data_IF_975272672498
#
_entry.id   IF_975272672498
#
_cell.length_a   1.000
_cell.length_b   1.000
_cell.length_c   1.000
_cell.angle_alpha   90.00
_cell.angle_beta   90.00
_cell.angle_gamma   90.00
#
_symmetry.space_group_name_H-M   'P 1'
#
loop_
_entity.id
_entity.type
_entity.pdbx_description
1 polymer ?
#
# COMPACT_ATOMS: atom_id res chain seq x y z
N UNK A 1 43.93 46.43 29.52
CA UNK A 1 43.42 46.45 28.11
C UNK A 1 43.23 44.74 27.74
N UNK A 2 43.93 44.16 27.89
CA UNK A 2 43.93 43.18 27.32
C UNK A 2 42.74 42.05 28.09
N UNK A 3 42.86 42.34 29.65
CA UNK A 3 41.23 41.16 29.72
C UNK A 3 39.93 41.75 29.60
N UNK A 4 39.68 42.53 29.21
CA UNK A 4 38.37 43.55 28.60
C UNK A 4 37.81 42.95 27.19
N UNK A 5 38.74 42.40 26.51
CA UNK A 5 38.86 41.81 24.87
C UNK A 5 38.39 40.39 25.25
N UNK A 6 39.02 39.94 26.16
CA UNK A 6 38.76 38.51 26.30
C UNK A 6 37.35 38.35 27.08
N UNK A 7 36.45 39.51 28.21
CA UNK A 7 35.11 39.35 28.42
C UNK A 7 34.13 39.45 27.20
N UNK A 8 34.79 40.69 26.27
CA UNK A 8 33.85 40.87 24.88
C UNK A 8 33.71 39.43 24.07
N UNK A 9 35.25 38.79 24.01
CA UNK A 9 34.79 38.13 23.27
C UNK A 9 34.42 36.10 23.56
N UNK A 10 34.34 36.10 24.76
CA UNK A 10 33.30 35.12 25.87
C UNK A 10 31.68 35.13 25.53
N UNK A 11 31.75 36.72 25.71
CA UNK A 11 30.28 37.27 25.58
C UNK A 11 29.81 37.05 24.18
N UNK A 12 30.26 37.24 23.13
CA UNK A 12 30.16 37.44 21.66
C UNK A 12 30.21 35.71 21.68
N UNK A 13 30.76 34.94 21.77
CA UNK A 13 31.13 33.95 21.83
C UNK A 13 29.66 32.76 22.57
N UNK A 14 29.20 33.22 23.51
CA UNK A 14 27.90 32.44 24.42
C UNK A 14 26.73 33.04 23.70
N UNK A 15 26.78 34.47 23.35
CA UNK A 15 25.61 34.70 22.81
C UNK A 15 25.63 34.10 21.05
N UNK A 16 26.51 33.69 20.12
CA UNK A 16 26.48 33.62 19.19
C UNK A 16 25.74 31.90 19.24
N UNK A 17 26.38 31.01 20.08
CA UNK A 17 25.99 29.84 20.60
C UNK A 17 24.23 29.98 21.43
N UNK A 18 23.62 30.99 21.78
CA UNK A 18 22.74 30.84 22.11
C UNK A 18 21.62 31.22 21.25
N UNK A 19 22.24 31.68 20.16
CA UNK A 19 21.59 32.38 18.87
C UNK A 19 21.59 30.86 17.99
N UNK A 20 22.29 30.06 17.67
CA UNK A 20 22.50 29.29 17.22
C UNK A 20 21.69 27.70 17.55
N UNK A 21 21.78 27.90 19.05
CA UNK A 21 20.51 26.92 19.82
C UNK A 21 19.02 26.99 19.54
N UNK A 22 18.74 29.10 19.53
CA UNK A 22 17.41 29.31 19.29
C UNK A 22 17.08 28.76 18.33
N UNK A 23 17.66 28.80 17.00
CA UNK A 23 17.87 28.79 16.00
C UNK A 23 17.48 27.08 15.36
N UNK A 24 18.30 26.27 16.11
CA UNK A 24 18.32 24.76 15.99
C UNK A 24 17.12 24.05 16.55
N UNK A 25 16.82 24.79 17.76
CA UNK A 25 15.66 24.32 18.79
C UNK A 25 14.62 23.54 18.13
N UNK A 26 13.93 24.27 17.58
CA UNK A 26 12.76 23.99 16.58
C UNK A 26 13.08 22.59 15.74
N UNK A 27 14.51 22.94 15.18
CA UNK A 27 14.54 21.43 14.17
C UNK A 27 14.85 20.19 14.96
N UNK A 28 15.98 20.61 15.94
CA UNK A 28 15.79 19.40 16.57
C UNK A 28 14.51 19.07 17.84
N UNK A 29 13.13 19.58 17.95
CA UNK A 29 12.36 19.62 18.90
C UNK A 29 11.75 17.94 17.16
N UNK A 30 11.22 18.70 16.35
CA UNK A 30 10.77 17.87 15.21
C UNK A 30 11.43 16.95 14.73
N UNK A 31 12.53 16.81 14.39
CA UNK A 31 13.81 15.64 14.28
C UNK A 31 13.57 14.65 15.65
N UNK A 32 13.66 15.18 17.12
CA UNK A 32 13.18 14.26 17.84
C UNK A 32 11.47 14.09 17.69
N UNK A 33 10.58 14.00 17.17
CA UNK A 33 9.27 13.95 17.02
C UNK A 33 9.16 12.76 16.02
N UNK A 34 10.05 12.79 14.97
CA UNK A 34 9.91 11.83 14.14
C UNK A 34 10.97 10.75 14.06
N UNK A 35 11.30 10.85 15.24
CA UNK A 35 12.34 9.60 15.96
C UNK A 35 11.44 8.98 16.85
N UNK A 36 10.64 9.51 17.36
CA UNK A 36 9.55 8.83 18.37
C UNK A 36 8.39 8.21 17.80
N UNK A 37 8.01 8.44 16.65
CA UNK A 37 6.86 8.31 15.90
C UNK A 37 7.17 7.41 14.40
N UNK A 38 8.61 6.62 14.50
CA UNK A 38 9.03 5.92 13.44
C UNK A 38 8.28 4.76 13.34
N UNK A 39 7.44 4.38 14.53
CA UNK A 39 7.03 2.87 14.98
C UNK A 39 5.55 3.25 14.13
N UNK A 40 5.33 4.17 14.33
CA UNK A 40 3.82 4.67 14.90
C UNK A 40 3.17 5.37 13.07
N UNK A 41 3.07 4.48 11.66
CA UNK A 41 2.76 5.06 10.42
C UNK A 41 2.10 6.57 10.33
N UNK A 42 0.81 6.30 11.34
CA UNK A 42 0.29 7.50 11.45
C UNK A 42 0.57 8.80 12.16
N UNK A 43 0.87 8.49 13.25
CA UNK A 43 1.58 9.55 14.26
C UNK A 43 2.74 10.34 12.99
N UNK A 44 3.57 9.49 12.33
CA UNK A 44 4.48 9.97 11.29
C UNK A 44 4.32 10.74 10.29
N UNK A 45 3.27 10.11 9.58
CA UNK A 45 2.58 11.07 8.35
C UNK A 45 1.92 12.07 8.85
N UNK A 46 1.57 12.17 10.14
CA UNK A 46 0.49 13.44 10.98
C UNK A 46 2.20 14.37 10.86
N UNK A 47 3.08 14.32 11.18
CA UNK A 47 4.16 15.15 11.59
C UNK A 47 4.67 15.43 10.07
N UNK A 48 4.55 14.99 9.22
CA UNK A 48 5.09 14.82 7.63
C UNK A 48 4.49 15.56 6.90
N UNK A 49 2.85 15.39 6.85
CA UNK A 49 2.08 15.72 6.52
C UNK A 49 1.77 17.34 6.86
N UNK A 50 2.06 17.74 7.88
CA UNK A 50 2.16 19.05 8.83
C UNK A 50 3.17 19.78 8.55
N UNK A 51 4.17 19.52 8.17
CA UNK A 51 5.89 20.48 7.87
C UNK A 51 5.54 20.23 6.26
N UNK A 52 5.13 19.42 5.44
CA UNK A 52 4.40 19.74 3.97
C UNK A 52 3.73 20.80 3.76
N UNK A 53 2.65 20.72 4.58
CA UNK A 53 1.54 21.83 4.43
C UNK A 53 2.05 23.24 5.03
N UNK A 54 2.98 23.84 5.56
CA UNK A 54 3.95 24.56 5.90
C UNK A 54 4.63 25.32 4.73
N UNK A 55 5.16 24.33 4.19
CA UNK A 55 5.95 24.77 2.80
C UNK A 55 5.24 24.61 1.95
N UNK A 56 4.03 24.21 1.77
CA UNK A 56 3.13 24.37 0.53
C UNK A 56 1.38 23.99 0.73
N UNK A 57 0.84 24.96 1.90
CA UNK A 57 -0.62 24.98 1.85
C UNK A 57 -1.38 24.69 1.11
N UNK A 58 -1.18 24.90 -0.15
CA UNK A 58 -2.17 24.53 -1.28
C UNK A 58 -2.25 23.20 -1.72
N UNK A 59 -1.31 22.31 -1.23
CA UNK A 59 -1.03 20.89 -1.61
C UNK A 59 -2.07 20.36 -2.09
N UNK A 60 -2.99 20.30 -0.91
CA UNK A 60 -4.48 19.62 -0.41
C UNK A 60 -5.13 19.61 -1.78
N UNK A 61 -5.67 20.93 -1.85
CA UNK A 61 -6.11 21.88 -2.64
C UNK A 61 -6.35 21.08 -4.07
N UNK A 62 -4.70 21.74 -4.21
CA UNK A 62 -4.68 21.24 -5.84
C UNK A 62 -4.39 19.78 -6.15
N UNK A 63 -4.35 19.08 -5.19
CA UNK A 63 -4.19 17.18 -5.15
C UNK A 63 -5.87 16.85 -5.51
N UNK A 64 -6.70 17.54 -4.40
CA UNK A 64 -8.41 17.61 -5.23
C UNK A 64 -8.61 18.13 -6.34
N UNK A 65 -8.24 18.51 -6.87
CA UNK A 65 -8.75 19.57 -8.10
C UNK A 65 -7.78 18.04 -9.08
N UNK A 66 -6.81 17.87 -9.21
CA UNK A 66 -6.35 17.25 -10.24
C UNK A 66 -6.74 15.51 -9.90
N UNK A 67 -7.33 15.58 -8.87
CA UNK A 67 -7.51 14.07 -8.60
C UNK A 67 -9.19 13.91 -9.26
N UNK A 68 -9.81 15.31 -8.80
CA UNK A 68 -11.10 15.25 -10.02
C UNK A 68 -10.62 15.24 -11.41
N UNK A 69 -10.09 16.24 -11.94
CA UNK A 69 -9.57 16.13 -13.24
C UNK A 69 -8.99 14.78 -14.01
N UNK A 70 -8.47 13.75 -13.37
CA UNK A 70 -8.20 12.68 -13.72
C UNK A 70 -9.53 11.43 -13.73
N UNK A 71 -10.68 12.16 -12.95
CA UNK A 71 -11.42 11.70 -13.00
C UNK A 71 -11.86 10.26 -11.46
N UNK A 72 -10.66 10.59 -10.55
CA UNK A 72 -11.01 9.65 -9.65
C UNK A 72 -11.53 10.76 -8.51
N UNK A 73 -12.46 10.25 -8.12
CA UNK A 73 -13.91 10.99 -7.27
C UNK A 73 -13.26 10.44 -5.86
N UNK A 74 -12.93 8.99 -5.33
CA UNK A 74 -12.26 8.83 -4.25
C UNK A 74 -11.08 9.20 -3.49
N UNK A 75 -9.96 9.91 -4.50
CA UNK A 75 -8.76 9.76 -4.58
C UNK A 75 -8.88 11.39 -4.08
N UNK A 76 -9.89 12.28 -5.22
CA UNK A 76 -10.63 13.78 -4.75
C UNK A 76 -11.27 13.68 -3.05
N UNK A 77 -11.85 13.27 -3.14
CA UNK A 77 -12.58 12.80 -1.26
C UNK A 77 -11.44 12.37 -0.43
N UNK A 78 -11.10 11.82 -0.57
CA UNK A 78 -9.25 11.45 0.38
C UNK A 78 -8.65 13.03 0.46
N UNK A 79 -8.41 13.74 -0.65
CA UNK A 79 -8.11 15.01 -0.40
C UNK A 79 -9.25 15.70 0.32
N UNK A 80 -10.10 15.97 0.86
CA UNK A 80 -10.93 16.66 1.30
C UNK A 80 -11.28 16.31 2.78
N UNK A 81 -11.21 14.88 2.99
CA UNK A 81 -11.09 13.98 4.35
C UNK A 81 -10.04 15.07 4.77
N UNK A 82 -8.69 14.98 4.24
CA UNK A 82 -7.37 15.64 4.53
C UNK A 82 -7.62 16.58 5.25
N UNK A 83 -7.84 17.53 4.33
CA UNK A 83 -8.34 18.87 4.58
C UNK A 83 -9.01 19.29 5.62
N UNK A 84 -10.02 19.04 5.97
CA UNK A 84 -11.08 18.22 7.14
C UNK A 84 -10.21 18.55 8.34
N UNK A 85 -9.77 17.44 8.47
CA UNK A 85 -8.80 16.80 9.26
C UNK A 85 -7.76 18.06 9.76
N UNK A 86 -7.08 18.33 8.89
CA UNK A 86 -6.11 19.39 9.02
C UNK A 86 -6.55 21.12 9.31
N UNK A 87 -7.72 21.21 9.21
CA UNK A 87 -8.27 22.46 9.09
C UNK A 87 -7.81 23.62 7.68
N UNK A 88 -7.78 22.85 6.98
CA UNK A 88 -7.20 23.08 5.98
C UNK A 88 -8.02 24.04 4.80
N UNK A 89 -8.64 24.99 4.62
CA UNK A 89 -9.24 25.98 3.63
C UNK A 89 -9.09 25.65 2.43
N UNK A 90 -9.97 24.66 1.61
CA UNK A 90 -10.29 24.68 0.17
C UNK A 90 -11.23 25.62 -0.42
N UNK A 91 -10.39 25.40 -1.90
CA UNK A 91 -10.78 26.77 -2.73
C UNK A 91 -12.27 26.22 -2.88
N UNK A 92 -13.21 27.95 -3.19
CA UNK A 92 -14.52 27.70 -2.92
C UNK A 92 -15.18 26.86 -4.23
N UNK A 93 -16.09 25.90 -3.67
CA UNK A 93 -16.80 25.16 -4.86
C UNK A 93 -16.33 23.84 -4.55
N UNK A 94 -15.41 23.34 -4.77
CA UNK A 94 -14.24 22.45 -4.38
C UNK A 94 -14.88 21.20 -4.04
N UNK A 95 -14.82 21.66 -2.89
CA UNK A 95 -15.88 20.32 -1.72
C UNK A 95 -17.09 20.12 -2.65
N UNK A 96 -18.08 20.67 -2.91
CA UNK A 96 -19.11 19.91 -3.31
C UNK A 96 -18.97 19.51 -4.18
N UNK A 97 -18.24 19.71 -5.49
CA UNK A 97 -17.49 19.06 -7.28
C UNK A 97 -16.69 17.65 -6.22
N UNK A 98 -16.33 17.58 -5.43
CA UNK A 98 -16.00 16.31 -4.92
C UNK A 98 -17.04 15.08 -4.34
N UNK A 99 -17.86 16.17 -3.16
CA UNK A 99 -19.08 15.34 -3.53
C UNK A 99 -20.16 15.02 -4.52
N UNK A 100 -20.43 15.53 -5.52
CA UNK A 100 -21.01 15.30 -6.47
C UNK A 100 -20.56 14.06 -7.54
N UNK A 101 -18.72 14.22 -7.73
CA UNK A 101 -18.50 13.19 -8.39
C UNK A 101 -18.74 11.84 -7.81
N UNK A 102 -18.10 12.21 -6.65
CA UNK A 102 -18.67 10.77 -5.32
C UNK A 102 -19.63 10.06 -5.39
N UNK A 103 -21.01 11.07 -5.56
CA UNK A 103 -22.40 10.74 -5.68
C UNK A 103 -22.46 9.75 -7.44
N UNK A 104 -21.77 10.39 -7.88
CA UNK A 104 -21.77 9.86 -9.59
C UNK A 104 -21.33 8.73 -9.30
N UNK A 105 -19.65 8.48 -8.80
CA UNK A 105 -19.29 7.32 -9.21
C UNK A 105 -20.15 6.19 -8.54
N UNK A 106 -20.93 6.78 -7.47
CA UNK A 106 -21.76 5.91 -6.57
C UNK A 106 -22.98 5.70 -7.01
N UNK A 107 -22.98 6.24 -8.04
CA UNK A 107 -24.64 5.84 -9.02
C UNK A 107 -25.04 4.36 -9.05
N UNK A 108 -25.98 3.64 -9.25
CA UNK A 108 -26.29 2.63 -9.90
C UNK A 108 -26.18 2.32 -11.47
N UNK A 109 -25.97 3.03 -11.87
CA UNK A 109 -25.81 3.34 -13.76
C UNK A 109 -24.06 3.49 -13.50
N UNK A 110 -23.36 3.65 -13.00
CA UNK A 110 -21.95 3.75 -13.05
C UNK A 110 -21.56 2.40 -12.48
N UNK A 111 -22.15 2.10 -11.18
CA UNK A 111 -22.10 0.29 -10.51
C UNK A 111 -21.88 -0.36 -11.90
N UNK A 112 -23.45 -0.73 -12.65
CA UNK A 112 -23.36 -1.37 -13.74
C UNK A 112 -22.82 -1.37 -14.71
N UNK A 113 -22.37 0.26 -15.73
CA UNK A 113 -21.34 0.22 -16.19
C UNK A 113 -20.22 -0.67 -15.85
N UNK A 114 -19.38 -0.40 -14.75
CA UNK A 114 -18.07 -1.11 -14.30
C UNK A 114 -18.48 -2.78 -14.18
N UNK A 115 -19.90 -2.94 -13.67
CA UNK A 115 -19.97 -4.58 -13.97
C UNK A 115 -19.72 -4.91 -15.28
N UNK A 116 -20.32 -4.46 -16.24
CA UNK A 116 -20.32 -4.41 -17.49
C UNK A 116 -19.24 -4.63 -18.20
N UNK A 117 -18.23 -3.63 -18.24
CA UNK A 117 -17.34 -3.29 -18.48
C UNK A 117 -16.40 -4.52 -17.70
N UNK A 118 -16.27 -4.75 -16.80
CA UNK A 118 -15.32 -5.63 -15.87
C UNK A 118 -15.93 -7.28 -16.78
N UNK A 119 -17.19 -7.65 -17.01
CA UNK A 119 -17.55 -8.57 -17.24
C UNK A 119 -16.50 -9.46 -18.39
N UNK A 120 -16.65 -8.15 -19.54
CA UNK A 120 -15.95 -7.95 -21.16
C UNK A 120 -15.02 -8.29 -20.80
N UNK A 121 -14.46 -7.39 -20.12
CA UNK A 121 -12.67 -7.61 -20.07
C UNK A 121 -11.87 -8.28 -19.39
N UNK A 122 -12.58 -8.87 -18.28
CA UNK A 122 -12.27 -9.78 -17.35
C UNK A 122 -11.45 -8.88 -16.44
N UNK A 123 -11.22 -7.90 -16.32
CA UNK A 123 -10.85 -6.55 -15.08
C UNK A 123 -12.12 -6.25 -14.37
N UNK A 124 -12.46 -7.22 -13.48
CA UNK A 124 -12.97 -6.77 -11.84
C UNK A 124 -12.57 -5.11 -11.38
N UNK A 125 -13.17 -4.26 -11.55
CA UNK A 125 -12.12 -3.30 -10.49
C UNK A 125 -12.99 -2.99 -9.60
N UNK A 126 -14.03 -3.94 -8.94
CA UNK A 126 -14.80 -3.88 -7.70
C UNK A 126 -15.13 -5.12 -7.61
N UNK A 127 -14.38 -5.44 -6.69
CA UNK A 127 -15.01 -6.74 -6.19
C UNK A 127 -15.76 -6.94 -4.74
N UNK A 128 -15.84 -5.60 -4.58
CA UNK A 128 -16.44 -5.41 -3.34
C UNK A 128 -18.18 -5.26 -3.42
N UNK A 129 -18.40 -4.97 -4.63
CA UNK A 129 -19.67 -5.52 -4.73
C UNK A 129 -20.22 -6.30 -5.50
N UNK A 130 -19.42 -7.94 -5.18
CA UNK A 130 -19.85 -8.96 -5.49
C UNK A 130 -20.64 -9.24 -4.35
N UNK A 131 -22.07 -10.14 -3.94
CA UNK A 131 -22.54 -10.95 -3.20
C UNK A 131 -21.43 -12.17 -2.87
N UNK A 132 -21.11 -12.37 -1.40
CA UNK A 132 -20.14 -12.87 -0.86
C UNK A 132 -19.54 -14.34 -1.31
N UNK A 133 -20.61 -15.35 -1.87
CA UNK A 133 -20.75 -16.60 -2.78
C UNK A 133 -20.19 -16.31 -4.27
N UNK A 134 -21.10 -15.34 -4.97
CA UNK A 134 -20.47 -15.32 -6.10
C UNK A 134 -19.07 -14.86 -6.77
N UNK A 135 -18.68 -13.81 -5.59
CA UNK A 135 -17.15 -13.72 -5.43
C UNK A 135 -16.35 -14.53 -5.05
N UNK A 136 -16.31 -15.16 -4.25
CA UNK A 136 -15.61 -16.54 -3.80
C UNK A 136 -15.19 -17.52 -4.70
N UNK A 137 -16.46 -17.95 -6.06
CA UNK A 137 -16.19 -18.61 -7.24
C UNK A 137 -15.14 -18.09 -8.27
N UNK A 138 -15.66 -16.44 -8.63
CA UNK A 138 -15.23 -16.19 -9.56
C UNK A 138 -13.32 -16.00 -8.83
N UNK A 139 -12.83 -15.78 -7.51
CA UNK A 139 -11.59 -16.26 -7.12
C UNK A 139 -10.79 -17.20 -7.45
N UNK A 140 -11.90 -18.29 -7.14
CA UNK A 140 -11.42 -19.81 -7.04
C UNK A 140 -10.98 -19.90 -8.81
N UNK A 141 -11.60 -19.72 -9.57
CA UNK A 141 -11.90 -19.73 -11.21
C UNK A 141 -10.64 -19.05 -12.40
N UNK A 142 -10.43 -17.93 -11.23
CA UNK A 142 -9.31 -17.06 -11.32
C UNK A 142 -7.60 -18.04 -11.02
N UNK A 143 -7.94 -18.49 -9.94
CA UNK A 143 -6.70 -18.97 -9.53
C UNK A 143 -6.54 -20.30 -10.36
N UNK A 144 -6.97 -20.61 -10.46
CA UNK A 144 -7.65 -22.64 -11.63
C UNK A 144 -6.54 -21.90 -12.29
N UNK A 145 -7.38 -20.84 -13.33
CA UNK A 145 -6.81 -20.41 -14.68
C UNK A 145 -5.46 -20.10 -14.42
N UNK A 146 -4.95 -19.34 -13.56
CA UNK A 146 -3.73 -18.90 -13.44
C UNK A 146 -2.23 -19.87 -13.01
N UNK A 147 -2.87 -20.80 -12.48
CA UNK A 147 -2.27 -22.01 -12.27
C UNK A 147 -1.93 -22.98 -13.41
N UNK A 148 -3.16 -23.20 -14.35
CA UNK A 148 -3.61 -23.97 -15.36
C UNK A 148 -2.14 -23.17 -16.51
N UNK A 149 -2.41 -21.85 -16.37
CA UNK A 149 -1.83 -21.17 -17.75
C UNK A 149 -0.48 -21.40 -17.04
N UNK A 150 0.11 -20.61 -16.44
CA UNK A 150 1.67 -20.30 -15.95
C UNK A 150 2.01 -21.98 -15.43
N UNK A 151 1.57 -22.65 -15.29
CA UNK A 151 1.97 -24.01 -14.78
C UNK A 151 2.33 -24.83 -16.15
N UNK A 152 1.46 -24.41 -17.15
CA UNK A 152 1.68 -25.24 -18.42
C UNK A 152 2.84 -24.54 -19.30
N UNK A 153 3.07 -23.16 -19.29
CA UNK A 153 4.01 -22.55 -19.58
C UNK A 153 5.54 -22.81 -18.94
N UNK A 154 5.72 -22.88 -18.31
CA UNK A 154 6.57 -23.42 -16.67
C UNK A 154 7.22 -24.92 -17.88
N UNK A 155 6.04 -26.11 -17.71
CA UNK A 155 6.21 -27.41 -18.25
C UNK A 155 6.61 -27.57 -19.48
N UNK A 156 6.22 -26.73 -20.55
CA UNK A 156 7.08 -26.27 -21.98
C UNK A 156 8.05 -25.83 -21.90
N UNK A 157 8.31 -25.27 -20.91
CA UNK A 157 10.03 -24.39 -21.01
C UNK A 157 9.94 -22.83 -21.01
N UNK A 158 8.74 -22.65 -21.44
CA UNK A 158 8.09 -21.19 -21.31
C UNK A 158 8.52 -19.84 -20.98
N UNK A 159 8.92 -18.84 -20.52
CA UNK A 159 8.46 -17.69 -19.68
C UNK A 159 7.17 -18.02 -18.81
N UNK A 160 7.20 -18.04 -17.83
CA UNK A 160 6.40 -18.22 -16.51
C UNK A 160 6.12 -17.53 -15.81
N UNK A 161 5.33 -16.65 -15.31
CA UNK A 161 5.72 -15.97 -14.34
C UNK A 161 5.10 -16.38 -12.87
N UNK A 162 6.24 -16.89 -12.22
CA UNK A 162 6.19 -17.66 -11.28
C UNK A 162 5.91 -16.35 -9.97
N UNK A 163 5.61 -15.27 -9.97
CA UNK A 163 4.94 -15.10 -9.04
C UNK A 163 3.64 -15.40 -9.28
N UNK A 164 3.05 -14.62 -10.24
CA UNK A 164 1.09 -14.99 -10.58
C UNK A 164 0.40 -16.71 -10.25
N UNK A 165 1.69 -17.45 -10.68
CA UNK A 165 1.74 -19.25 -10.34
C UNK A 165 2.22 -19.21 -9.01
N UNK A 166 2.62 -18.47 -7.99
CA UNK A 166 2.87 -18.48 -6.58
C UNK A 166 1.67 -18.08 -5.46
N UNK A 167 1.76 -16.86 -5.96
CA UNK A 167 -0.14 -16.10 -5.45
C UNK A 167 -1.43 -16.82 -5.75
N UNK A 168 -1.67 -17.34 -7.26
CA UNK A 168 -2.45 -18.52 -7.41
C UNK A 168 -2.39 -19.58 -6.94
N UNK A 169 -1.43 -20.32 -6.29
CA UNK A 169 -1.47 -21.36 -5.77
C UNK A 169 -1.75 -21.20 -4.23
N UNK A 170 -1.25 -20.19 -3.82
CA UNK A 170 -1.73 -19.79 -2.46
C UNK A 170 -3.11 -19.60 -2.11
N UNK A 171 -4.05 -18.84 -2.88
CA UNK A 171 -5.43 -18.78 -3.26
C UNK A 171 -5.86 -19.72 -2.82
N UNK A 172 -5.66 -20.96 -4.11
CA UNK A 172 -6.25 -22.32 -4.14
C UNK A 172 -5.92 -22.71 -2.55
N UNK A 173 -4.84 -22.87 -1.71
CA UNK A 173 -4.78 -23.09 -0.66
C UNK A 173 -5.88 -22.36 0.64
N UNK A 174 -5.54 -21.17 0.42
CA UNK A 174 -6.29 -20.33 1.47
C UNK A 174 -8.29 -21.19 1.44
N UNK A 175 -8.33 -21.40 -0.15
CA UNK A 175 -9.64 -21.55 -0.72
C UNK A 175 -10.21 -22.81 0.01
N UNK A 176 -9.33 -23.60 0.38
CA UNK A 176 -9.34 -25.36 0.40
C UNK A 176 -9.56 -25.10 2.21
N UNK A 177 -8.76 -23.85 2.83
CA UNK A 177 -8.44 -24.16 4.34
C UNK A 177 -10.18 -23.19 5.04
N UNK A 178 -10.74 -22.34 3.79
CA UNK A 178 -11.83 -22.07 3.77
C UNK A 178 -12.80 -22.76 4.19
N UNK A 179 -13.03 -23.51 3.54
CA UNK A 179 -14.38 -24.82 3.78
C UNK A 179 -14.45 -25.09 4.80
N UNK A 180 -13.25 -25.38 5.19
CA UNK A 180 -13.31 -25.48 7.17
C UNK A 180 -13.61 -24.43 8.26
N UNK A 181 -12.85 -23.47 8.37
CA UNK A 181 -13.36 -22.04 8.98
C UNK A 181 -14.47 -20.63 8.51
N UNK A 182 -15.66 -20.54 8.46
CA UNK A 182 -16.54 -19.75 8.15
C UNK A 182 -16.17 -18.16 8.21
N UNK A 183 -15.86 -17.99 6.87
CA UNK A 183 -15.72 -16.52 6.58
C UNK A 183 -14.34 -15.63 6.68
N UNK A 184 -13.47 -16.33 7.59
CA UNK A 184 -11.99 -15.55 7.87
C UNK A 184 -11.19 -14.69 7.23
N UNK A 185 -11.08 -15.68 5.65
CA UNK A 185 -10.36 -15.55 4.62
C UNK A 185 -10.88 -14.51 3.32
N UNK A 186 -11.67 -13.89 3.84
CA UNK A 186 -12.08 -12.73 2.37
C UNK A 186 -11.23 -11.81 2.43
N UNK A 187 -10.34 -11.29 3.55
CA UNK A 187 -9.47 -10.24 3.19
C UNK A 187 -7.73 -10.76 2.48
N UNK A 188 -7.90 -12.15 2.82
CA UNK A 188 -6.63 -12.65 2.42
C UNK A 188 -6.91 -12.78 0.62
N UNK A 189 -7.71 -13.31 0.61
CA UNK A 189 -8.08 -13.38 -1.05
C UNK A 189 -8.57 -12.65 -1.96
N UNK A 190 -9.08 -11.33 -1.36
CA UNK A 190 -8.86 -9.97 -1.74
C UNK A 190 -7.47 -9.27 -2.05
N UNK A 191 -6.83 -9.42 -0.88
CA UNK A 191 -5.23 -9.05 -0.98
C UNK A 191 -4.28 -9.96 -1.92
N UNK A 192 -4.53 -11.41 -1.96
CA UNK A 192 -4.34 -12.02 -3.25
C UNK A 192 -4.15 -11.58 -4.35
N UNK A 193 -5.74 -11.26 -5.10
CA UNK A 193 -6.15 -10.69 -6.18
C UNK A 193 -5.40 -9.37 -6.63
N UNK A 194 -5.54 -8.37 -5.38
CA UNK A 194 -4.44 -7.13 -6.01
C UNK A 194 -3.23 -7.38 -6.34
N UNK A 195 -2.67 -8.37 -5.58
CA UNK A 195 -1.13 -7.76 -5.89
C UNK A 195 -1.30 -8.87 -7.41
N UNK A 196 -1.87 -9.94 -7.88
CA UNK A 196 -1.73 -10.68 -8.78
C UNK A 196 -1.88 -9.32 -10.21
N UNK A 197 -3.17 -8.18 -9.52
CA UNK A 197 -3.76 -7.26 -11.08
C UNK A 197 -2.52 -6.31 -10.88
N UNK A 198 -2.18 -5.91 -9.35
CA UNK A 198 -0.88 -5.07 -9.07
C UNK A 198 0.12 -5.03 -10.15
N UNK A 199 0.29 -6.64 -10.52
CA UNK A 199 1.64 -7.50 -10.65
C UNK A 199 1.38 -7.40 -12.16
N UNK A 200 0.04 -7.88 -12.72
CA UNK A 200 -0.43 -7.86 -14.05
C UNK A 200 -0.33 -6.39 -14.90
N UNK A 201 -0.75 -5.13 -14.44
CA UNK A 201 -0.48 -4.11 -14.86
C UNK A 201 0.69 -3.35 -14.06
N UNK A 202 1.40 -3.33 -14.00
CA UNK A 202 2.75 -3.18 -13.80
C UNK A 202 2.54 -2.22 -12.59
N UNK A 203 1.95 -2.23 -11.54
CA UNK A 203 1.80 -1.23 -10.19
C UNK A 203 2.20 -2.12 -9.18
N UNK A 204 3.49 -3.03 -9.35
CA UNK A 204 3.79 -3.47 -8.33
C UNK A 204 5.10 -3.35 -7.96
N UNK A 205 5.60 -2.20 -6.64
CA UNK A 205 6.97 -1.63 -6.50
C UNK A 205 7.72 -2.83 -6.57
N UNK A 206 9.41 -2.07 -7.53
CA UNK A 206 10.39 -3.26 -7.63
C UNK A 206 10.67 -4.03 -6.43
N UNK A 207 11.15 -3.73 -5.47
CA UNK A 207 11.63 -4.57 -4.04
C UNK A 207 10.37 -5.46 -3.87
N UNK A 208 9.14 -5.23 -2.97
CA UNK A 208 8.06 -5.82 -2.91
C UNK A 208 8.02 -7.07 -4.57
N UNK A 209 8.66 -6.77 -5.78
CA UNK A 209 8.04 -7.39 -6.59
C UNK A 209 9.07 -8.63 -6.23
N UNK A 210 10.19 -8.47 -6.43
CA UNK A 210 11.52 -9.40 -6.19
C UNK A 210 10.99 -10.12 -5.17
N UNK A 211 10.78 -9.70 -3.94
CA UNK A 211 10.55 -10.51 -2.23
C UNK A 211 9.36 -10.77 -2.72
N UNK A 212 8.33 -10.72 -3.14
CA UNK A 212 7.45 -11.87 -3.55
C UNK A 212 7.80 -13.20 -4.50
N UNK A 213 7.89 -12.88 -5.42
CA UNK A 213 9.00 -13.55 -6.43
C UNK A 213 9.63 -14.85 -6.01
N UNK A 214 10.57 -14.21 -4.61
CA UNK A 214 11.67 -15.10 -4.11
C UNK A 214 11.01 -15.60 -3.18
N UNK A 215 9.98 -15.42 -2.41
CA UNK A 215 8.72 -15.56 -1.57
C UNK A 215 8.07 -17.06 -2.35
N UNK A 216 7.23 -16.51 -3.50
CA UNK A 216 6.35 -17.78 -4.34
C UNK A 216 7.41 -19.31 -4.81
N UNK A 217 8.19 -18.36 -5.11
CA UNK A 217 9.14 -19.83 -5.90
C UNK A 217 9.40 -20.67 -4.62
N UNK A 218 9.52 -20.12 -3.53
CA UNK A 218 9.88 -21.01 -1.91
C UNK A 218 8.64 -21.67 -1.47
N UNK A 219 7.53 -21.32 -1.97
CA UNK A 219 6.78 -22.25 -1.88
C UNK A 219 5.68 -23.19 -2.64
N UNK A 220 6.44 -23.22 -4.00
CA UNK A 220 6.07 -24.43 -4.73
C UNK A 220 7.03 -24.88 -5.03
N UNK A 221 6.55 -26.24 -5.44
CA UNK A 221 7.91 -27.17 -5.55
C UNK A 221 7.52 -27.67 -7.34
N UNK A 222 8.24 -27.44 -8.24
CA UNK A 222 8.59 -26.96 -9.33
C UNK A 222 8.55 -28.45 -10.58
N UNK A 223 8.64 -28.95 -9.72
CA UNK A 223 9.03 -30.71 -10.55
C UNK A 223 6.94 -30.93 -9.92
N UNK A 224 6.94 -31.07 -9.05
CA UNK A 224 5.14 -31.60 -8.50
C UNK A 224 4.71 -30.99 -8.90
N UNK A 225 4.41 -29.49 -9.15
CA UNK A 225 3.69 -28.74 -9.80
C UNK A 225 3.16 -29.40 -11.59
N UNK A 226 4.79 -29.23 -12.45
CA UNK A 226 4.51 -29.61 -13.23
C UNK A 226 3.54 -31.06 -13.85
N UNK A 227 3.69 -32.06 -12.94
CA UNK A 227 3.09 -33.22 -13.07
C UNK A 227 1.65 -32.81 -11.91
N UNK A 228 1.18 -31.77 -11.78
CA UNK A 228 0.01 -31.68 -10.99
C UNK A 228 -0.92 -30.41 -12.03
N UNK A 229 0.18 -30.02 -13.14
CA UNK A 229 -0.61 -29.41 -14.44
C UNK A 229 -0.80 -30.14 -15.14
N UNK A 230 0.06 -30.84 -15.62
CA UNK A 230 -0.17 -32.01 -17.15
C UNK A 230 -1.79 -32.94 -16.63
N UNK A 231 -2.42 -32.65 -15.28
CA UNK A 231 -3.73 -33.53 -15.24
C UNK A 231 -4.71 -32.29 -14.46
N UNK A 232 -4.05 -30.95 -14.69
CA UNK A 232 -5.05 -29.85 -14.62
C UNK A 232 -5.78 -29.22 -14.79
N UNK A 233 -7.54 -29.47 -14.86
CA UNK A 233 -8.25 -29.23 -16.01
C UNK A 233 -9.53 -27.70 -15.18
N UNK A 234 -9.57 -26.64 -15.69
CA UNK A 234 -10.70 -25.47 -15.22
C UNK A 234 -11.70 -26.56 -15.43
N UNK A 235 -12.35 -27.85 -15.86
CA UNK A 235 -13.70 -28.48 -15.79
C UNK A 235 -13.57 -29.05 -14.66
N UNK A 236 -12.45 -29.60 -14.28
CA UNK A 236 -12.63 -30.35 -13.10
C UNK A 236 -11.63 -29.73 -11.77
N UNK A 237 -12.01 -28.78 -11.41
CA UNK A 237 -11.83 -27.59 -10.29
C UNK A 237 -11.11 -28.44 -8.94
N UNK A 238 -12.13 -29.25 -8.25
CA UNK A 238 -11.70 -30.03 -7.74
C UNK A 238 -10.80 -31.30 -7.28
N UNK A 239 -9.89 -31.80 -8.58
CA UNK A 239 -8.76 -32.73 -9.28
C UNK A 239 -7.62 -31.41 -9.11
N UNK A 240 -8.05 -30.33 -9.33
CA UNK A 240 -6.90 -29.46 -9.98
C UNK A 240 -6.32 -28.89 -8.70
N UNK A 241 -7.27 -28.32 -7.77
CA UNK A 241 -6.89 -28.60 -6.23
C UNK A 241 -5.83 -29.21 -5.47
N UNK A 242 -6.35 -30.74 -5.74
CA UNK A 242 -5.61 -31.71 -4.67
C UNK A 242 -4.67 -31.65 -5.37
N UNK A 243 -4.11 -31.64 -6.69
CA UNK A 243 -2.89 -32.29 -7.23
C UNK A 243 -2.29 -30.55 -7.23
N UNK A 244 -2.52 -29.48 -7.17
CA UNK A 244 -2.02 -28.33 -6.55
C UNK A 244 -1.42 -28.17 -4.97
N UNK A 245 -2.45 -28.46 -4.45
CA UNK A 245 -2.15 -28.99 -3.20
C UNK A 245 -0.52 -29.97 -2.71
N UNK A 246 -0.97 -30.83 -3.47
CA UNK A 246 0.19 -31.63 -3.09
C UNK A 246 1.74 -31.31 -3.58
N UNK A 247 1.62 -30.08 -4.47
CA UNK A 247 3.18 -29.31 -4.62
C UNK A 247 3.44 -28.09 -4.30
N UNK A 248 2.60 -27.83 -2.71
CA UNK A 248 2.71 -26.56 -2.35
C UNK A 248 3.40 -26.86 -0.61
N UNK A 249 4.25 -25.80 -0.44
CA UNK A 249 4.67 -26.16 0.92
C UNK A 249 4.04 -25.17 1.57
N UNK A 250 2.87 -25.62 2.21
CA UNK A 250 2.05 -24.51 3.48
C UNK A 250 2.77 -23.98 4.22
N UNK A 251 4.19 -24.40 4.81
CA UNK A 251 4.38 -23.95 5.94
C UNK A 251 5.58 -22.58 5.71
N UNK A 252 6.03 -22.24 3.87
CA UNK A 252 6.30 -21.49 3.73
C UNK A 252 5.71 -20.54 3.04
N UNK A 253 4.63 -20.71 3.20
CA UNK A 253 2.97 -19.95 2.47
C UNK A 253 3.00 -18.68 3.16
N UNK A 254 2.52 -18.62 4.93
CA UNK A 254 2.66 -18.21 5.66
C UNK A 254 2.77 -16.66 5.85
N UNK A 255 4.29 -15.90 5.05
CA UNK A 255 4.67 -14.68 4.52
C UNK A 255 4.13 -14.17 3.21
N UNK A 256 3.41 -14.89 2.46
CA UNK A 256 2.48 -14.39 1.81
C UNK A 256 1.35 -13.86 1.92
N UNK A 257 0.93 -14.89 3.06
CA UNK A 257 -0.69 -14.95 3.66
C UNK A 257 -0.65 -13.95 4.21
N UNK A 258 0.46 -13.53 5.37
CA UNK A 258 0.66 -12.16 5.55
C UNK A 258 0.48 -11.06 4.79
N UNK A 259 1.68 -10.66 4.13
CA UNK A 259 1.21 -9.61 2.63
C UNK A 259 0.08 -9.60 2.33
N UNK A 260 -1.00 -10.60 1.76
CA UNK A 260 -2.57 -10.95 1.15
C UNK A 260 -3.03 -9.69 2.32
N UNK A 261 -3.37 -10.41 4.02
CA UNK A 261 -3.76 -10.29 4.45
C UNK A 261 -3.67 -8.62 4.97
N UNK A 262 -2.49 -7.79 4.80
CA UNK A 262 -2.26 -6.71 4.83
C UNK A 262 -2.95 -5.68 3.72
N UNK A 263 -2.67 -5.79 2.95
CA UNK A 263 -3.16 -5.19 1.35
C UNK A 263 -4.45 -5.32 1.34
N UNK A 264 -5.12 -6.67 1.81
CA UNK A 264 -6.80 -6.63 1.82
C UNK A 264 -7.64 -5.75 3.02
N UNK A 265 -6.47 -5.35 4.17
CA UNK A 265 -6.95 -4.18 5.03
C UNK A 265 -6.87 -2.79 4.66
N UNK A 266 -5.45 -2.95 3.56
CA UNK A 266 -5.37 -1.56 3.27
C UNK A 266 -6.74 -1.22 1.90
N UNK A 267 -6.84 -2.43 1.37
CA UNK A 267 -8.52 -1.94 0.68
C UNK A 267 -9.66 -2.01 1.41
N UNK A 268 -9.76 -2.79 2.84
CA UNK A 268 -10.77 -2.36 3.38
C UNK A 268 -11.42 -1.19 3.78
N UNK A 269 -10.11 -0.31 4.48
CA UNK A 269 -10.44 1.08 4.69
C UNK A 269 -9.64 1.73 3.62
N UNK A 270 -8.42 1.89 2.62
CA UNK A 270 -8.91 2.77 1.86
C UNK A 270 -8.90 2.84 0.58
N UNK A 271 -10.07 1.82 0.20
CA UNK A 271 -10.37 1.03 -1.23
C UNK A 271 -9.57 0.15 -2.08
N UNK A 272 -10.05 -0.13 -2.73
CA UNK A 272 -9.18 -0.95 -4.14
C UNK A 272 -8.21 0.00 -4.54
N UNK A 273 -8.35 1.24 -5.02
CA UNK A 273 -7.41 2.43 -5.54
C UNK A 273 -6.74 2.57 -4.66
N UNK A 274 -6.55 2.69 -3.34
CA UNK A 274 -5.93 2.64 -1.98
C UNK A 274 -4.46 1.52 -2.08
N UNK A 275 -5.45 0.43 -2.01
CA UNK A 275 -4.14 -0.53 -2.07
C UNK A 275 -3.29 -0.82 -3.30
N UNK A 276 -3.97 -0.43 -4.33
CA UNK A 276 -3.11 -0.12 -5.14
C UNK A 276 -1.77 1.09 -5.35
N UNK A 277 -2.34 1.61 -5.07
CA UNK A 277 -1.30 3.16 -4.80
C UNK A 277 -0.17 2.62 -3.76
N UNK A 278 -0.67 1.90 -2.58
CA UNK A 278 -0.09 1.46 -1.80
C UNK A 278 1.12 0.44 -2.02
N UNK A 279 0.29 -0.32 -3.09
CA UNK A 279 1.49 -1.23 -3.44
C UNK A 279 2.57 -1.00 -4.35
N UNK A 280 2.35 0.11 -4.93
CA UNK A 280 3.25 1.18 -6.08
C UNK A 280 4.64 1.01 -5.38
N UNK A 281 4.15 1.80 -4.52
CA UNK A 281 5.34 2.66 -3.31
C UNK A 281 5.71 1.25 -2.36
N UNK A 282 5.66 0.49 -2.48
CA UNK A 282 5.75 -0.31 -1.05
C UNK A 282 7.33 -0.72 -1.86
N UNK A 283 8.43 -1.15 -1.26
CA UNK A 283 9.52 -1.94 -1.60
C UNK A 283 9.45 -3.10 -0.28
N UNK A 284 8.71 -3.62 -0.31
CA UNK A 284 8.77 -4.75 0.96
C UNK A 284 7.25 -4.96 1.71
N UNK A 285 7.45 -6.20 2.67
CA UNK A 285 6.07 -6.42 3.03
C UNK A 285 5.82 -5.63 4.51
N UNK A 286 6.83 -5.06 4.74
CA UNK A 286 7.18 -4.41 6.04
C UNK A 286 6.42 -2.82 5.63
N UNK A 287 6.62 -2.60 4.45
CA UNK A 287 5.72 -1.13 4.22
C UNK A 287 4.60 -1.44 3.90
N UNK A 288 3.72 -2.51 3.78
CA UNK A 288 2.58 -3.08 3.26
C UNK A 288 1.87 -3.34 4.51
N UNK A 289 2.54 -3.42 5.43
CA UNK A 289 2.19 -3.85 6.88
C UNK A 289 1.71 -2.67 7.60
N UNK A 290 2.97 -1.98 7.41
CA UNK A 290 2.64 -0.29 7.74
C UNK A 290 1.15 0.12 7.21
N UNK A 291 1.70 0.43 5.73
CA UNK A 291 0.31 1.39 4.76
C UNK A 291 -1.06 0.17 5.51
N UNK A 292 -0.85 -1.16 6.26
CA UNK A 292 -2.25 -1.14 6.96
C UNK A 292 -2.85 -0.75 7.74
N UNK A 293 -1.61 -0.92 9.03
CA UNK A 293 -1.59 0.40 10.39
C UNK A 293 -2.32 2.01 9.84
N UNK A 294 -1.57 2.12 8.74
CA UNK A 294 -1.93 3.61 8.18
C UNK A 294 -3.41 3.68 8.12
N UNK A 295 -3.94 2.57 6.84
CA UNK A 295 -4.98 2.92 6.91
C UNK A 295 -6.24 2.50 7.94
N UNK A 296 -5.86 1.72 8.61
CA UNK A 296 -6.21 1.57 9.90
C UNK A 296 -7.26 2.74 10.65
N UNK A 297 -5.88 3.53 11.38
CA UNK A 297 -5.82 4.77 11.56
C UNK A 297 -6.50 5.74 10.79
N UNK A 298 -6.50 5.94 9.37
CA UNK A 298 -6.56 7.15 9.04
C UNK A 298 -7.29 6.90 7.61
N UNK A 299 -8.23 5.69 7.64
CA UNK A 299 -9.15 5.36 7.01
C UNK A 299 -8.96 6.35 5.33
N UNK A 300 -9.81 6.70 4.53
CA UNK A 300 -10.56 6.94 2.94
C UNK A 300 -9.10 8.18 2.98
N UNK A 301 -8.04 9.21 4.22
CA UNK A 301 -7.18 9.95 4.29
C UNK A 301 -6.08 9.13 3.17
N UNK A 302 -5.78 7.91 3.64
CA UNK A 302 -4.29 7.24 3.54
C UNK A 302 -3.80 7.51 1.99
N UNK A 303 -5.11 7.65 1.01
CA UNK A 303 -4.95 7.87 -0.16
C UNK A 303 -4.14 9.24 -0.22
N UNK A 304 -4.72 10.00 0.21
CA UNK A 304 -4.22 11.54 0.12
C UNK A 304 -2.72 11.44 0.73
N UNK A 305 -2.48 10.96 1.71
CA UNK A 305 -1.19 10.99 2.40
C UNK A 305 -0.06 10.47 1.48
N UNK A 306 -0.39 9.09 1.22
CA UNK A 306 0.32 8.39 0.32
C UNK A 306 0.93 9.43 -1.04
N UNK A 307 -0.13 10.04 -1.69
CA UNK A 307 -0.04 10.80 -2.81
C UNK A 307 1.02 11.86 -2.23
N UNK A 308 0.89 12.76 -0.85
CA UNK A 308 1.70 14.01 -0.69
C UNK A 308 3.18 13.06 -0.61
N UNK A 309 3.19 12.48 0.35
CA UNK A 309 4.22 11.87 1.06
C UNK A 309 5.00 10.66 0.44
N UNK A 310 4.75 9.85 -0.42
CA UNK A 310 4.85 9.01 -1.22
C UNK A 310 5.10 7.77 0.06
N UNK A 311 6.23 7.23 0.03
CA UNK A 311 6.81 6.35 0.94
C UNK A 311 7.08 6.58 2.12
N UNK A 312 7.49 7.91 2.23
CA UNK A 312 7.55 8.58 3.56
C UNK A 312 6.07 8.78 4.12
N UNK A 313 5.17 8.34 3.89
CA UNK A 313 3.86 8.44 4.39
C UNK A 313 3.96 6.81 5.25
N UNK A 314 5.13 6.24 5.47
CA UNK A 314 5.03 4.89 5.94
C UNK A 314 6.04 4.59 6.34
N UNK A 315 7.61 5.26 6.38
CA UNK A 315 8.63 4.80 7.48
C UNK A 315 9.13 6.42 7.19
N UNK A 316 10.41 6.72 8.27
CA UNK A 316 11.06 7.34 8.01
C UNK A 316 12.36 7.43 6.85
N UNK A 317 12.38 8.21 5.97
CA UNK A 317 13.26 8.38 5.43
C UNK A 317 14.54 8.31 5.29
N UNK A 318 15.79 7.66 4.66
CA UNK A 318 16.87 8.07 5.16
C UNK A 318 17.24 9.38 5.06
N UNK A 319 17.25 10.21 4.08
CA UNK A 319 16.96 11.82 4.38
C UNK A 319 16.93 12.59 5.30
N UNK A 320 15.43 12.08 6.18
CA UNK A 320 14.95 12.44 7.07
C UNK A 320 15.58 11.76 8.36
N UNK A 321 16.29 10.81 8.27
CA UNK A 321 16.89 10.20 9.33
C UNK A 321 18.16 11.26 9.66
N UNK A 322 19.32 11.54 7.87
CA UNK A 322 20.04 12.51 8.38
C UNK A 322 20.30 13.17 8.51
N UNK A 323 18.71 14.30 8.59
CA UNK A 323 18.54 15.28 8.73
C UNK A 323 18.66 15.86 10.12
N UNK A 324 17.68 14.42 10.97
CA UNK A 324 17.73 14.48 12.64
C UNK A 324 18.94 14.31 13.11
N UNK A 325 20.27 13.57 12.47
CA UNK A 325 21.32 13.15 12.87
C UNK A 325 22.17 14.03 12.87
N UNK A 326 21.92 14.95 11.66
CA UNK A 326 22.81 16.48 11.62
C UNK A 326 22.73 17.42 12.73
N UNK A 327 20.98 17.49 12.88
CA UNK A 327 21.05 18.54 14.01
C UNK A 327 21.03 17.97 15.18
N UNK A 328 21.53 17.07 15.67
CA UNK A 328 21.51 16.39 16.72
C UNK A 328 23.44 16.77 17.23
N UNK A 329 23.86 16.04 16.23
CA UNK A 329 25.49 16.44 16.08
C UNK A 329 25.68 17.90 16.22
N UNK A 330 25.04 18.83 15.12
CA UNK A 330 25.14 20.19 15.55
C UNK A 330 24.75 20.91 17.17
N UNK A 331 23.99 20.30 16.96
CA UNK A 331 23.77 21.03 18.71
C UNK A 331 24.67 20.40 20.04
N UNK A 332 24.97 19.31 19.97
CA UNK A 332 26.37 18.54 20.59
C UNK A 332 27.59 19.18 20.05
N UNK A 333 27.51 20.08 19.43
CA UNK A 333 29.12 20.90 18.84
C UNK A 333 28.68 22.51 19.29
N UNK A 334 28.03 22.44 20.11
CA UNK A 334 27.92 24.12 20.29
C UNK A 334 27.87 24.09 21.96
#
# INVERSE_FOLDING_TARGET
MKGFWRIGLTLAGAAASAAAFAALWPHARDASALLLAQDDPAQLSDIQVNSALRTNAAAIGQGAAQALADNDADLAKSFTDLAQDKGVALPSGLAARVDAAVTDENSTASTARRFATGFVTGEADDVASLSGTVAGDLFVFGDIRDVVREGKRLAMGENADQLVLGLASVGLLVTAATYVSAGGATPVRAGLSMVKDARKVGRLGAGLTEWAGRSARGVVDAPMLQQAVATASIARPGQTISAVKAAFKAEKAGALVRLAKDVGRVSEKAGTKGALDVLRIADGPKDVARAAKLAESKGSQTRALVKILGRGALLLTAGAFNLAWWVFAALLAL
#
